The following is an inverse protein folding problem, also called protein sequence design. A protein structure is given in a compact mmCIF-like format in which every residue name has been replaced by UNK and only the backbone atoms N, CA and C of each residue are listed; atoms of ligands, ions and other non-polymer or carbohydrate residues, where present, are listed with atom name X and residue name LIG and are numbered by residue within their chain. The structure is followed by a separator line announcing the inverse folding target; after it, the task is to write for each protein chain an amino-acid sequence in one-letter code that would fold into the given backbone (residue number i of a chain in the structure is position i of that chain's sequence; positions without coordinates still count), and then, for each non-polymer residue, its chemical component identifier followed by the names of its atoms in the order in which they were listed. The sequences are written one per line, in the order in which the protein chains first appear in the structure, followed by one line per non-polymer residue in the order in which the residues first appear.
data_IF_546831438220
#
_entry.id   IF_546831438220
#
_cell.length_a   1.000
_cell.length_b   1.000
_cell.length_c   1.000
_cell.angle_alpha   90.00
_cell.angle_beta   90.00
_cell.angle_gamma   90.00
#
_symmetry.space_group_name_H-M   'P 1'
#
loop_
_entity.id
_entity.type
_entity.pdbx_description
1 polymer ?
#
# COMPACT_ATOMS: atom_id res chain seq x y z
N UNK A 1 10.74 -2.68 -14.93
CA UNK A 1 9.98 -3.42 -14.86
C UNK A 1 11.08 -5.13 -14.92
N UNK A 2 9.92 -5.70 -13.94
CA UNK A 2 11.00 -7.23 -14.17
C UNK A 2 11.03 -8.17 -15.98
N UNK A 3 11.98 -9.00 -16.12
CA UNK A 3 12.02 -9.54 -17.32
C UNK A 3 11.16 -10.93 -17.15
N UNK A 4 11.39 -11.09 -15.92
CA UNK A 4 11.12 -12.87 -15.52
C UNK A 4 10.08 -13.02 -14.40
N UNK A 5 9.43 -14.28 -14.20
CA UNK A 5 8.83 -13.94 -13.20
C UNK A 5 10.06 -14.68 -11.80
N UNK A 6 9.21 -14.27 -10.97
CA UNK A 6 10.16 -14.36 -9.31
C UNK A 6 9.05 -14.71 -8.69
N UNK A 7 9.65 -15.94 -7.81
CA UNK A 7 8.60 -16.36 -6.99
C UNK A 7 9.02 -16.03 -5.46
N UNK A 8 8.09 -15.19 -5.32
CA UNK A 8 8.33 -14.55 -3.60
C UNK A 8 8.33 -15.79 -2.78
N UNK A 9 9.14 -15.47 -1.03
CA UNK A 9 8.53 -16.36 0.03
C UNK A 9 7.30 -17.37 -0.13
N UNK A 10 6.01 -16.63 -0.24
CA UNK A 10 4.74 -17.36 -0.16
C UNK A 10 4.94 -18.03 -1.20
N UNK A 11 5.46 -18.25 -2.39
CA UNK A 11 5.23 -19.25 -3.46
C UNK A 11 4.56 -18.36 -4.54
N UNK A 12 4.18 -17.03 -4.77
CA UNK A 12 3.75 -15.94 -5.82
C UNK A 12 4.69 -15.29 -6.71
N UNK A 13 3.82 -15.54 -7.59
CA UNK A 13 4.81 -14.61 -9.03
C UNK A 13 4.07 -13.38 -9.29
N UNK A 14 3.12 -13.17 -9.27
CA UNK A 14 2.49 -11.68 -9.46
C UNK A 14 2.26 -11.47 -11.50
N UNK A 15 2.01 -10.42 -11.51
CA UNK A 15 1.86 -10.58 -13.11
C UNK A 15 2.70 -11.29 -13.92
N UNK A 16 2.73 -11.87 -15.43
CA UNK A 16 3.57 -11.89 -16.04
C UNK A 16 4.45 -11.20 -16.59
N UNK A 17 5.41 -10.62 -16.84
CA UNK A 17 6.31 -9.77 -17.24
C UNK A 17 5.98 -8.89 -18.28
N UNK A 18 5.36 -9.33 -19.47
CA UNK A 18 5.11 -8.60 -20.13
C UNK A 18 3.32 -7.97 -20.17
N UNK A 19 3.02 -8.07 -18.96
CA UNK A 19 1.27 -7.55 -18.52
C UNK A 19 1.80 -6.52 -17.55
N UNK A 20 2.94 -6.54 -16.86
CA UNK A 20 3.23 -5.32 -15.61
C UNK A 20 2.95 -4.42 -16.14
N UNK A 21 3.52 -3.94 -17.53
CA UNK A 21 3.05 -2.49 -17.83
C UNK A 21 1.68 -1.77 -18.06
N UNK A 22 0.70 -2.77 -18.58
CA UNK A 22 -0.36 -2.37 -19.04
C UNK A 22 -1.12 -2.45 -17.77
N UNK A 23 -0.79 -3.46 -16.42
CA UNK A 23 -1.49 -3.93 -15.17
C UNK A 23 -1.27 -2.41 -14.37
N UNK A 24 -0.02 -1.79 -14.72
CA UNK A 24 0.31 -0.61 -13.80
C UNK A 24 -0.71 0.66 -14.88
N UNK A 25 -0.18 0.34 -15.90
CA UNK A 25 -1.11 1.71 -16.83
C UNK A 25 -2.55 1.98 -16.10
N UNK A 26 -3.09 0.81 -16.24
CA UNK A 26 -4.49 0.58 -15.55
C UNK A 26 -5.17 0.85 -14.15
N UNK A 27 -3.56 0.99 -13.45
CA UNK A 27 -4.12 0.90 -12.03
C UNK A 27 -3.77 2.53 -11.88
N UNK A 28 -2.81 2.92 -12.14
CA UNK A 28 -3.11 4.50 -12.65
C UNK A 28 -3.95 5.42 -13.08
N UNK A 29 -4.73 4.76 -14.15
CA UNK A 29 -5.79 5.42 -14.57
C UNK A 29 -7.08 5.32 -13.20
N UNK A 30 -7.15 4.00 -12.76
CA UNK A 30 -8.19 3.99 -11.52
C UNK A 30 -8.13 5.04 -10.90
N UNK A 31 -7.09 5.80 -10.68
CA UNK A 31 -6.48 6.68 -9.12
C UNK A 31 -6.80 7.98 -9.87
N UNK A 32 -7.47 7.98 -11.33
CA UNK A 32 -7.08 9.02 -11.47
C UNK A 32 -8.30 10.55 -10.99
N UNK A 33 -9.05 9.97 -10.88
CA UNK A 33 -10.40 10.85 -10.09
C UNK A 33 -10.34 10.53 -8.50
N UNK A 34 -9.52 10.59 -7.99
CA UNK A 34 -9.80 10.08 -6.21
C UNK A 34 -10.11 11.66 -5.39
N UNK A 35 -11.30 11.17 -4.82
CA UNK A 35 -11.94 12.22 -3.52
C UNK A 35 -10.97 12.19 -2.45
N UNK A 36 -10.83 13.42 -1.73
CA UNK A 36 -9.94 13.21 -0.94
C UNK A 36 -11.00 12.60 0.27
N UNK A 37 -11.74 12.58 0.95
CA UNK A 37 -12.19 11.90 1.80
C UNK A 37 -12.18 10.29 1.66
N UNK A 38 -11.65 9.94 0.19
CA UNK A 38 -11.76 8.45 0.03
C UNK A 38 -10.06 8.16 0.01
N UNK A 39 -9.63 9.01 -0.07
CA UNK A 39 -8.12 8.95 -0.22
C UNK A 39 -7.59 7.52 0.50
N UNK A 40 -7.79 7.28 1.95
CA UNK A 40 -7.41 5.56 2.40
C UNK A 40 -7.43 4.66 2.10
N UNK A 41 -8.95 4.73 1.55
CA UNK A 41 -9.11 3.69 0.52
C UNK A 41 -8.10 3.54 -0.48
N UNK A 42 -8.51 4.76 -1.30
CA UNK A 42 -7.33 4.48 -2.61
C UNK A 42 -6.24 4.24 -2.52
N UNK A 43 -4.95 4.47 -1.33
CA UNK A 43 -4.44 4.63 -1.33
C UNK A 43 -3.80 2.57 -0.69
N UNK A 44 -4.89 2.63 -0.21
CA UNK A 44 -5.30 0.62 0.30
C UNK A 44 -5.07 -0.17 -1.27
N UNK A 45 -5.78 0.48 -2.05
CA UNK A 45 -6.39 -0.69 -2.94
C UNK A 45 -4.86 -0.38 -3.88
N UNK A 46 -4.30 1.29 -4.32
CA UNK A 46 -3.09 1.19 -5.10
C UNK A 46 -2.01 0.06 -4.43
N UNK A 47 -1.73 0.04 -3.12
CA UNK A 47 -1.16 -0.36 -2.51
C UNK A 47 -1.51 -2.16 -2.72
N UNK A 48 -2.32 -2.54 -2.12
CA UNK A 48 -2.41 -3.88 -2.45
C UNK A 48 -2.51 -4.57 -3.93
N UNK A 49 -3.27 -3.80 -5.51
CA UNK A 49 -2.94 -3.72 -6.56
C UNK A 49 -0.93 -4.35 -6.91
N UNK A 50 -0.22 -3.44 -6.32
CA UNK A 50 0.64 -3.18 -6.90
C UNK A 50 1.62 -4.17 -6.28
N UNK A 51 1.54 -4.77 -4.86
CA UNK A 51 2.06 -5.48 -4.46
C UNK A 51 1.50 -7.27 -5.32
N UNK A 52 0.43 -7.21 -5.74
CA UNK A 52 -0.28 -8.67 -6.63
C UNK A 52 0.49 -8.24 -7.90
N UNK A 53 0.82 -7.23 -8.83
CA UNK A 53 1.05 -7.31 -9.77
C UNK A 53 2.62 -7.60 -9.71
N UNK A 54 2.99 -6.94 -8.55
CA UNK A 54 4.88 -7.59 -8.58
C UNK A 54 6.06 -7.10 -9.71
N UNK A 55 5.69 -5.51 -9.95
CA UNK A 55 6.41 -5.09 -11.06
C UNK A 55 7.70 -5.19 -11.47
N UNK A 56 8.59 -5.43 -10.12
CA UNK A 56 9.80 -5.93 -10.17
C UNK A 56 10.04 -6.73 -9.48
N UNK A 57 11.74 -7.19 -9.93
CA UNK A 57 12.88 -8.50 -9.55
C UNK A 57 12.81 -7.98 -8.10
N UNK A 58 12.77 -7.13 -7.17
CA UNK A 58 13.02 -6.80 -6.06
C UNK A 58 12.43 -5.23 -5.57
N UNK A 59 12.46 -5.25 -4.20
CA UNK A 59 11.83 -4.20 -3.80
C UNK A 59 10.36 -3.87 -3.75
N UNK A 60 9.65 -4.28 -4.78
CA UNK A 60 8.28 -3.73 -4.81
C UNK A 60 7.41 -3.23 -3.59
N UNK A 61 7.96 -4.47 -2.24
CA UNK A 61 7.50 -3.76 -0.94
C UNK A 61 7.94 -2.45 -0.82
N UNK A 62 9.10 -2.01 -0.63
CA UNK A 62 9.79 -0.27 -0.59
C UNK A 62 8.97 0.55 -1.08
N UNK A 63 8.92 0.30 -2.81
CA UNK A 63 8.42 0.61 -3.88
C UNK A 63 6.91 1.51 -3.47
N UNK A 64 6.35 0.46 -3.56
CA UNK A 64 4.77 0.14 -3.12
C UNK A 64 4.55 0.97 -2.02
N UNK A 65 5.06 0.86 -0.91
CA UNK A 65 4.67 1.75 0.15
C UNK A 65 5.11 3.35 0.40
N UNK A 66 6.44 3.63 -0.77
CA UNK A 66 7.08 4.74 -0.83
C UNK A 66 5.80 5.41 -2.04
N UNK A 67 5.50 4.66 -3.20
CA UNK A 67 4.13 5.51 -4.06
C UNK A 67 2.96 5.38 -3.48
N UNK A 68 2.55 4.75 -2.24
CA UNK A 68 1.71 4.87 -1.40
C UNK A 68 1.59 5.94 -0.44
N UNK A 69 2.68 6.30 -0.25
CA UNK A 69 2.83 7.52 0.67
C UNK A 69 3.04 8.75 -0.08
N UNK A 70 3.79 8.87 -1.23
CA UNK A 70 3.26 9.87 -2.14
C UNK A 70 2.09 10.35 -2.44
N UNK A 71 1.28 9.32 -2.73
CA UNK A 71 -0.32 9.43 -2.63
C UNK A 71 -1.32 10.05 -2.11
N UNK A 72 -0.88 9.64 -0.98
CA UNK A 72 -1.43 10.55 0.15
C UNK A 72 -1.02 11.67 0.57
N UNK A 73 0.30 11.64 0.43
CA UNK A 73 0.95 13.14 0.64
C UNK A 73 0.42 14.40 -0.66
N UNK A 74 0.00 13.78 -1.72
CA UNK A 74 -0.89 14.63 -2.80
C UNK A 74 -1.78 14.92 -2.19
N UNK A 75 -2.93 13.95 -1.53
CA UNK A 75 -4.33 14.12 -1.59
C UNK A 75 -4.51 14.85 0.38
N UNK A 76 -3.47 15.63 0.69
CA UNK A 76 -3.35 16.16 2.30
C UNK A 76 -3.42 15.31 3.48
N UNK A 77 -3.41 13.95 2.69
CA UNK A 77 -2.94 12.60 4.06
C UNK A 77 -1.66 12.48 4.63
N UNK A 78 -1.35 12.73 6.01
CA UNK A 78 0.10 12.26 6.15
C UNK A 78 0.31 10.80 5.73
N UNK A 79 1.47 10.94 5.27
CA UNK A 79 2.22 9.56 5.40
C UNK A 79 2.12 8.37 6.70
N UNK A 80 2.27 6.99 6.13
CA UNK A 80 1.95 6.19 6.78
C UNK A 80 3.04 5.16 7.42
N UNK A 81 3.80 4.86 8.44
CA UNK A 81 5.00 3.97 8.75
C UNK A 81 4.01 2.47 9.17
N UNK A 82 4.22 1.32 8.18
CA UNK A 82 3.90 0.36 9.00
C UNK A 82 5.53 -0.05 10.28
N UNK A 83 4.70 -0.16 11.09
CA UNK A 83 5.92 -0.59 12.25
C UNK A 83 6.20 -2.21 12.60
N UNK A 84 7.45 -2.08 12.28
CA UNK A 84 7.81 -3.57 12.25
C UNK A 84 6.70 -4.47 13.12
N UNK A 85 6.71 -4.48 14.29
CA UNK A 85 6.30 -5.05 15.11
C UNK A 85 4.75 -5.74 14.87
N UNK A 86 4.34 -4.47 13.98
CA UNK A 86 2.81 -4.50 13.51
C UNK A 86 3.02 -5.48 11.75
N UNK A 87 3.85 -6.01 11.39
CA UNK A 87 4.17 -6.75 10.14
C UNK A 87 3.06 -7.90 9.96
N UNK A 88 3.11 -8.87 10.78
CA UNK A 88 2.32 -9.66 10.62
C UNK A 88 0.42 -9.24 10.26
N UNK A 89 0.47 -8.20 10.96
CA UNK A 89 -0.82 -8.16 10.79
C UNK A 89 -1.04 -7.55 9.31
N UNK A 90 -0.26 -6.46 8.68
CA UNK A 90 0.29 -5.93 7.30
C UNK A 90 0.23 -7.13 6.44
N UNK A 91 0.73 -8.05 6.30
CA UNK A 91 0.84 -9.17 5.76
C UNK A 91 -0.44 -10.20 5.24
N UNK A 92 -1.01 -9.95 6.58
CA UNK A 92 -2.55 -10.84 6.67
C UNK A 92 -3.51 -9.84 6.08
N UNK A 93 -3.33 -8.80 6.08
CA UNK A 93 -4.30 -8.08 5.55
C UNK A 93 -3.94 -7.79 3.81
N UNK A 94 -2.60 -7.89 3.43
CA UNK A 94 -2.53 -8.43 1.79
C UNK A 94 -2.67 -9.60 1.33
N UNK A 95 -2.45 -10.51 2.35
CA UNK A 95 -3.22 -12.04 2.04
C UNK A 95 -4.61 -12.22 1.92
N UNK A 96 -5.52 -11.12 2.70
CA UNK A 96 -6.78 -10.83 2.25
C UNK A 96 -7.19 -10.40 0.87
N UNK A 97 -6.47 -9.62 0.49
CA UNK A 97 -6.73 -8.86 -0.89
C UNK A 97 -6.68 -9.78 -1.77
N UNK A 98 -5.25 -10.60 -1.64
CA UNK A 98 -5.01 -11.07 -2.56
C UNK A 98 -5.96 -12.87 -2.74
N UNK A 99 -6.47 -13.24 -1.89
CA UNK A 99 -6.67 -14.29 -1.88
C UNK A 99 -8.50 -14.41 -1.96
N UNK A 100 -9.06 -13.31 -1.35
CA UNK A 100 -10.31 -13.00 -1.69
C UNK A 100 -11.08 -11.79 -1.72
N UNK A 101 -9.94 -10.98 -2.65
CA UNK A 101 -10.36 -9.51 -3.20
C UNK A 101 -11.26 -8.46 -1.67
N UNK A 102 -10.82 -9.02 -0.56
CA UNK A 102 -11.07 -7.91 0.53
C UNK A 102 -9.87 -6.93 1.10
N UNK A 103 -10.36 -5.36 0.39
CA UNK A 103 -9.84 -4.52 0.83
C UNK A 103 -9.73 -3.87 2.37
N UNK A 104 -10.94 -4.12 2.75
CA UNK A 104 -11.31 -3.76 4.37
C UNK A 104 -10.51 -3.54 5.70
N UNK A 105 -9.87 -4.85 5.59
CA UNK A 105 -8.74 -5.48 6.51
C UNK A 105 -7.53 -4.11 6.03
N UNK A 106 -6.84 -4.26 4.91
CA UNK A 106 -5.86 -3.16 4.93
C UNK A 106 -6.54 -1.80 4.67
N UNK A 107 -7.72 -1.51 4.46
CA UNK A 107 -7.89 -0.22 4.94
C UNK A 107 -7.97 0.24 7.00
N UNK A 108 -8.17 -0.72 7.54
CA UNK A 108 -8.29 -0.82 8.68
C UNK A 108 -7.27 -0.88 9.51
N UNK A 109 -5.98 -1.57 8.73
CA UNK A 109 -4.81 -1.77 9.13
C UNK A 109 -3.90 -0.24 8.87
N UNK A 110 -4.16 0.79 8.14
CA UNK A 110 -3.54 1.38 7.52
C UNK A 110 -4.12 2.56 8.46
N UNK A 111 -4.91 2.35 8.95
CA UNK A 111 -5.43 3.48 9.44
C UNK A 111 -5.05 3.57 10.58
N UNK A 112 -5.30 2.40 11.26
CA UNK A 112 -4.55 2.20 12.89
C UNK A 112 -3.11 2.31 13.05
N UNK A 113 -2.18 2.76 11.74
CA UNK A 113 -1.03 3.01 11.72
C UNK A 113 -0.79 4.18 11.55
N UNK A 114 -1.95 4.64 11.23
CA UNK A 114 -1.92 6.32 10.68
C UNK A 114 -2.20 6.96 12.25
N UNK A 115 -3.06 6.04 13.12
CA UNK A 115 -2.70 6.82 14.46
C UNK A 115 -2.14 6.88 15.37
N UNK A 116 -1.07 5.39 15.09
CA UNK A 116 -0.61 5.04 15.77
C UNK A 116 0.45 5.82 15.86
N UNK A 117 0.62 6.45 14.87
CA UNK A 117 2.03 7.25 14.63
C UNK A 117 1.85 8.83 14.63
N UNK A 118 0.34 8.88 14.76
CA UNK A 118 0.77 10.47 14.96
C UNK A 118 -0.16 11.04 16.13
N UNK A 119 -0.39 9.96 17.05
CA UNK A 119 -1.09 9.82 18.65
C UNK A 119 0.30 10.42 19.23
N UNK A 120 1.21 9.76 19.27
CA UNK A 120 3.05 10.41 20.19
C UNK A 120 3.08 11.70 19.46
N UNK A 121 3.23 12.26 18.67
CA UNK A 121 3.26 13.79 18.02
C UNK A 121 2.45 14.57 18.21
N UNK A 122 0.87 14.24 18.31
CA UNK A 122 -0.13 14.84 19.12
C UNK A 122 0.34 15.57 20.10
N UNK A 123 0.40 14.39 21.14
CA UNK A 123 0.86 14.21 22.37
C UNK A 123 1.52 15.15 22.53
N UNK A 124 2.92 15.07 22.19
CA UNK A 124 3.99 16.20 22.27
C UNK A 124 3.74 17.38 22.00
N UNK A 125 2.98 17.80 20.63
CA UNK A 125 2.36 18.98 20.34
C UNK A 125 1.73 19.80 21.86
N UNK A 126 0.72 18.99 22.07
CA UNK A 126 0.06 19.14 23.61
C UNK A 126 1.05 19.56 24.82
N UNK A 127 2.01 19.21 24.69
CA UNK A 127 2.84 19.20 25.81
C UNK A 127 3.62 20.48 25.91
N UNK A 128 3.92 21.49 24.67
CA UNK A 128 4.26 22.41 24.24
C UNK A 128 3.28 23.40 24.52
N UNK A 129 2.32 23.75 24.45
CA UNK A 129 0.94 24.66 24.32
C UNK A 129 0.84 24.72 26.13
#
# INVERSE_FOLDING_TARGET
YKHHDYVTSKGEVGASPEDVSAEIAELLDELQEVQPEKILTAAAYFHAKFESIHPFADGNGRTGRLAMNYLLVLHGHPPITIHEKDRKGYFEALEAWDERQELEPLVRFLRWQTEKTWEKQVARAEKLL
#
